data_IF_424925422259
#
_entry.id   IF_424925422259
#
_cell.length_a   1.000
_cell.length_b   1.000
_cell.length_c   1.000
_cell.angle_alpha   90.00
_cell.angle_beta   90.00
_cell.angle_gamma   90.00
#
_symmetry.space_group_name_H-M   'P 1'
#
loop_
_entity.id
_entity.type
_entity.pdbx_description
1 polymer ?
#
# COMPACT_ATOMS: atom_id res chain seq x y z
N UNK A 1 -0.17 21.85 -20.14
CA UNK A 1 -1.37 22.44 -20.96
C UNK A 1 -2.60 21.04 -21.50
N UNK A 2 -1.31 19.61 -21.59
CA UNK A 2 -2.30 18.88 -22.10
C UNK A 2 -3.26 17.70 -21.16
N UNK A 3 -2.68 17.73 -19.53
CA UNK A 3 -3.87 17.45 -18.62
C UNK A 3 -5.10 17.64 -18.75
N UNK A 4 -4.74 19.63 -18.73
CA UNK A 4 -6.08 20.32 -18.35
C UNK A 4 -6.91 20.01 -19.50
N UNK A 5 -6.40 20.11 -21.06
CA UNK A 5 -7.15 19.89 -22.01
C UNK A 5 -8.11 18.06 -21.79
N UNK A 6 -7.65 17.27 -21.39
CA UNK A 6 -8.33 16.09 -20.59
C UNK A 6 -8.99 16.11 -20.06
N UNK A 7 -9.23 17.10 -19.13
CA UNK A 7 -9.98 16.77 -17.86
C UNK A 7 -11.55 17.84 -18.25
N UNK A 8 -10.89 18.99 -19.15
CA UNK A 8 -12.18 19.55 -19.74
C UNK A 8 -13.02 18.40 -20.90
N UNK A 9 -12.26 17.82 -21.96
CA UNK A 9 -13.00 16.97 -22.35
C UNK A 9 -13.96 15.89 -21.89
N UNK A 10 -13.32 15.32 -20.66
CA UNK A 10 -14.16 14.62 -19.70
C UNK A 10 -15.18 14.82 -19.15
N UNK A 11 -15.06 16.44 -19.03
CA UNK A 11 -16.38 16.77 -18.09
C UNK A 11 -17.52 17.50 -19.43
N UNK A 12 -17.24 17.33 -20.37
CA UNK A 12 -18.09 17.70 -21.36
C UNK A 12 -18.73 16.81 -21.62
N UNK A 13 -18.11 15.34 -22.02
CA UNK A 13 -19.22 14.08 -22.22
C UNK A 13 -19.51 13.61 -20.97
N UNK A 14 -19.20 13.96 -19.81
CA UNK A 14 -19.92 13.53 -18.64
C UNK A 14 -21.22 14.42 -18.69
N UNK A 15 -21.44 15.69 -18.94
CA UNK A 15 -22.65 17.12 -19.16
C UNK A 15 -23.26 16.61 -20.23
N UNK A 16 -22.97 15.80 -21.38
CA UNK A 16 -23.42 15.57 -22.52
C UNK A 16 -24.33 14.19 -22.04
N UNK A 17 -23.86 13.38 -21.84
CA UNK A 17 -24.52 12.20 -21.42
C UNK A 17 -25.71 12.18 -20.18
N UNK A 18 -25.57 13.35 -19.44
CA UNK A 18 -26.33 14.12 -18.37
C UNK A 18 -27.76 14.79 -18.91
N UNK A 19 -27.69 15.16 -20.04
CA UNK A 19 -28.77 16.02 -21.05
C UNK A 19 -29.95 15.19 -21.95
N UNK A 20 -29.81 13.97 -21.76
CA UNK A 20 -30.90 13.02 -22.72
C UNK A 20 -31.83 12.29 -21.59
N UNK A 21 -32.67 12.75 -20.66
CA UNK A 21 -33.36 12.06 -19.95
C UNK A 21 -34.86 12.28 -19.97
N UNK A 22 -35.81 12.32 -20.87
CA UNK A 22 -37.55 12.45 -20.82
C UNK A 22 -38.38 11.03 -21.60
N UNK A 23 -39.36 10.35 -20.84
CA UNK A 23 -39.54 9.21 -20.28
C UNK A 23 -40.03 8.39 -21.51
N UNK A 24 -39.91 6.99 -22.05
CA UNK A 24 -41.36 6.12 -22.55
C UNK A 24 -40.24 4.94 -22.39
N UNK A 25 -40.81 4.02 -21.19
CA UNK A 25 -40.63 2.52 -20.34
C UNK A 25 -41.47 1.90 -21.37
N UNK A 26 -40.42 1.38 -22.22
CA UNK A 26 -39.83 -0.38 -22.62
C UNK A 26 -39.51 -0.85 -21.59
N UNK A 27 -40.80 -1.25 -20.71
CA UNK A 27 -40.02 -2.07 -19.45
C UNK A 27 -39.49 -3.77 -20.27
N UNK A 28 -38.38 -4.18 -20.26
CA UNK A 28 -37.97 -5.62 -20.27
C UNK A 28 -37.74 -5.71 -18.92
N UNK A 29 -38.68 -6.83 -18.15
CA UNK A 29 -38.20 -7.18 -16.90
C UNK A 29 -36.64 -7.27 -17.28
N UNK A 30 -36.03 -6.37 -16.82
CA UNK A 30 -34.58 -6.57 -16.86
C UNK A 30 -33.98 -6.13 -15.31
N UNK A 31 -34.88 -6.42 -13.86
CA UNK A 31 -34.61 -6.24 -12.80
C UNK A 31 -33.84 -7.08 -12.10
N UNK A 32 -33.63 -8.55 -12.11
CA UNK A 32 -33.35 -9.17 -11.03
C UNK A 32 -31.60 -9.97 -11.99
N UNK A 33 -31.35 -9.97 -13.39
CA UNK A 33 -30.09 -11.16 -13.41
C UNK A 33 -28.69 -9.70 -13.53
N UNK A 34 -29.26 -8.29 -13.98
CA UNK A 34 -28.26 -7.18 -13.89
C UNK A 34 -27.88 -7.52 -12.48
N UNK A 35 -28.76 -6.83 -11.12
CA UNK A 35 -28.78 -6.97 -10.06
C UNK A 35 -27.77 -7.90 -9.48
N UNK A 36 -28.37 -9.61 -9.87
CA UNK A 36 -27.76 -10.39 -9.32
C UNK A 36 -26.09 -10.30 -9.65
N UNK A 37 -25.86 -10.32 -11.25
CA UNK A 37 -24.62 -10.41 -11.40
C UNK A 37 -23.39 -9.27 -10.80
N UNK A 38 -24.43 -8.13 -10.67
CA UNK A 38 -23.63 -7.15 -9.97
C UNK A 38 -22.90 -7.53 -8.35
N UNK A 39 -23.52 -8.06 -7.97
CA UNK A 39 -23.52 -9.03 -6.39
C UNK A 39 -22.17 -9.79 -6.72
N UNK A 40 -22.49 -10.88 -7.53
CA UNK A 40 -21.59 -11.69 -8.04
C UNK A 40 -20.19 -10.98 -8.20
N UNK A 41 -19.64 -10.26 -8.95
CA UNK A 41 -18.71 -9.48 -9.32
C UNK A 41 -18.51 -8.82 -7.56
N UNK A 42 -19.28 -8.17 -6.88
CA UNK A 42 -18.89 -7.24 -5.99
C UNK A 42 -18.08 -8.55 -4.90
N UNK A 43 -18.84 -9.82 -4.57
CA UNK A 43 -18.50 -11.01 -4.09
C UNK A 43 -17.08 -11.02 -4.63
N UNK A 44 -16.46 -11.42 -5.98
CA UNK A 44 -15.38 -12.08 -6.48
C UNK A 44 -14.45 -10.97 -6.02
N UNK A 45 -14.59 -9.72 -6.32
CA UNK A 45 -13.78 -8.80 -5.90
C UNK A 45 -13.24 -8.58 -4.82
N UNK A 46 -14.15 -8.61 -3.37
CA UNK A 46 -13.77 -8.65 -1.94
C UNK A 46 -13.45 -9.95 -1.79
N UNK A 47 -13.56 -11.28 -1.97
CA UNK A 47 -12.47 -12.60 -2.24
C UNK A 47 -11.28 -12.18 -2.11
N UNK A 48 -11.35 -11.07 -3.30
CA UNK A 48 -9.71 -11.34 -4.07
C UNK A 48 -9.56 -10.19 -3.11
N UNK A 49 -9.79 -9.22 -2.68
CA UNK A 49 -9.15 -8.57 -1.24
C UNK A 49 -8.72 -8.95 -0.41
N UNK A 50 -9.56 -9.61 0.05
CA UNK A 50 -9.28 -11.01 1.57
C UNK A 50 -7.81 -11.64 1.03
N UNK A 51 -7.94 -12.37 0.21
CA UNK A 51 -6.57 -13.21 -0.34
C UNK A 51 -5.62 -11.78 -0.33
N UNK A 52 -5.57 -10.78 -0.89
CA UNK A 52 -4.55 -9.64 -0.85
C UNK A 52 -4.13 -9.36 0.23
N UNK A 53 -5.09 -9.13 1.16
CA UNK A 53 -4.67 -8.82 2.47
C UNK A 53 -3.80 -9.56 3.18
N UNK A 54 -4.76 -10.52 3.70
CA UNK A 54 -3.79 -12.08 4.33
C UNK A 54 -2.08 -12.43 3.71
N UNK A 55 -2.27 -12.00 2.37
CA UNK A 55 -0.84 -12.18 1.81
C UNK A 55 -0.14 -11.16 2.04
N UNK A 56 -0.45 -9.73 1.60
CA UNK A 56 0.60 -8.22 2.81
C UNK A 56 0.77 -8.76 3.67
N UNK A 57 0.04 -9.19 4.57
CA UNK A 57 0.20 -9.09 6.29
C UNK A 57 1.14 -10.30 6.29
N UNK A 58 0.67 -11.18 5.65
CA UNK A 58 2.00 -12.39 6.01
C UNK A 58 3.40 -12.33 5.79
N UNK A 59 3.09 -11.27 4.09
CA UNK A 59 4.67 -11.00 3.69
C UNK A 59 5.33 -10.17 4.72
N UNK A 60 4.81 -9.41 4.87
CA UNK A 60 5.15 -8.32 5.91
C UNK A 60 5.66 -8.38 7.69
N UNK A 61 4.64 -9.59 8.04
CA UNK A 61 5.59 -10.33 9.24
C UNK A 61 6.32 -11.07 8.83
N UNK A 62 6.34 -11.70 8.17
CA UNK A 62 8.09 -12.32 7.36
C UNK A 62 8.99 -11.71 7.21
N UNK A 63 9.14 -10.59 6.70
CA UNK A 63 9.94 -9.44 6.66
C UNK A 63 10.44 -8.54 7.66
N UNK A 64 9.35 -8.39 8.43
CA UNK A 64 9.62 -8.06 10.00
C UNK A 64 10.70 -8.82 10.63
N UNK A 65 10.69 -10.37 10.35
CA UNK A 65 11.04 -11.73 11.21
C UNK A 65 12.55 -11.20 10.75
N UNK A 66 12.34 -11.11 9.49
CA UNK A 66 13.76 -11.33 8.57
C UNK A 66 14.57 -10.33 8.81
N UNK A 67 14.28 -8.84 8.83
CA UNK A 67 14.86 -8.19 9.39
C UNK A 67 15.29 -7.37 10.78
N UNK A 68 14.36 -8.86 11.75
CA UNK A 68 15.12 -8.10 13.27
C UNK A 68 16.26 -9.45 12.84
N UNK A 69 16.22 -10.57 12.56
CA UNK A 69 17.35 -11.44 11.95
C UNK A 69 18.73 -11.26 11.72
N UNK A 70 18.46 -10.23 10.94
CA UNK A 70 19.70 -9.39 10.52
C UNK A 70 20.26 -8.87 11.26
N UNK A 71 19.03 -7.59 11.53
CA UNK A 71 19.88 -7.12 12.78
C UNK A 71 20.93 -7.64 14.17
N UNK A 72 19.82 -8.60 14.49
CA UNK A 72 20.64 -9.42 15.23
C UNK A 72 21.67 -9.90 15.28
N UNK A 73 21.99 -10.99 13.43
CA UNK A 73 23.01 -11.02 13.60
C UNK A 73 24.48 -9.89 13.48
N UNK A 74 23.84 -8.77 12.96
CA UNK A 74 25.05 -7.67 12.90
C UNK A 74 25.37 -7.33 14.37
N UNK A 75 24.54 -7.20 14.67
CA UNK A 75 25.10 -7.39 16.34
C UNK A 75 25.93 -8.04 17.28
N UNK A 76 25.82 -9.19 17.08
CA UNK A 76 26.53 -10.42 17.27
C UNK A 76 28.06 -10.13 16.79
N UNK A 77 27.77 -9.98 15.55
CA UNK A 77 29.16 -9.69 14.59
C UNK A 77 29.63 -8.37 15.03
N UNK A 78 29.11 -7.09 15.42
CA UNK A 78 29.65 -6.18 15.86
C UNK A 78 30.87 -5.97 17.20
N UNK A 79 30.00 -7.20 17.89
CA UNK A 79 30.62 -7.40 18.96
C UNK A 79 31.62 -8.17 19.24
N UNK A 80 32.04 -9.29 18.26
CA UNK A 80 32.74 -9.81 17.87
C UNK A 80 33.95 -9.26 17.25
N UNK A 81 33.44 -8.17 16.94
CA UNK A 81 34.87 -7.22 16.04
C UNK A 81 35.89 -6.51 17.60
N UNK A 82 37.29 -6.86 16.95
CA UNK A 82 38.47 -5.88 18.05
C UNK A 82 37.89 -4.69 17.71
N UNK A 83 38.35 -4.20 18.89
CA UNK A 83 38.34 -2.33 19.42
C UNK A 83 39.01 -2.19 17.93
N UNK A 84 38.17 -1.28 17.23
CA UNK A 84 38.95 -0.65 15.97
C UNK A 84 39.68 0.39 16.38
N UNK A 85 40.33 0.70 15.48
CA UNK A 85 41.38 2.00 15.34
C UNK A 85 40.85 3.24 15.81
N UNK A 86 40.01 3.49 15.98
CA UNK A 86 38.99 5.08 16.16
C UNK A 86 37.97 4.53 16.98
N UNK A 87 38.17 3.68 18.34
CA UNK A 87 37.28 3.60 19.50
C UNK A 87 38.16 4.64 20.44
N UNK A 88 36.97 5.87 20.62
CA UNK A 88 37.30 6.77 21.60
C UNK A 88 38.04 6.42 22.48
N UNK A 89 39.28 5.94 22.96
CA UNK A 89 39.72 5.95 23.77
C UNK A 89 39.46 7.42 24.83
N UNK A 90 38.50 6.60 26.34
CA UNK A 90 38.04 7.22 27.27
C UNK A 90 39.40 8.22 27.97
N UNK A 91 39.75 9.51 27.18
CA UNK A 91 40.56 9.64 27.66
C UNK A 91 40.43 10.89 28.36
N UNK A 92 39.00 10.84 29.00
CA UNK A 92 38.16 12.14 29.67
C UNK A 92 38.58 11.99 31.13
N UNK A 93 38.87 11.36 32.06
CA UNK A 93 38.66 11.45 33.35
C UNK A 93 40.23 11.28 33.95
N UNK A 94 41.13 11.94 33.96
CA UNK A 94 42.25 11.59 34.10
C UNK A 94 43.77 12.66 34.44
N UNK A 95 42.89 13.29 35.55
CA UNK A 95 43.90 13.67 36.44
C UNK A 95 45.19 15.43 36.06
N UNK A 96 44.15 16.45 36.18
CA UNK A 96 44.99 17.41 36.33
C UNK A 96 44.92 17.35 37.20
N UNK A 97 46.27 17.08 38.46
CA UNK A 97 46.93 17.24 39.27
C UNK A 97 47.71 18.35 39.10
N UNK A 98 47.63 19.82 39.20
CA UNK A 98 48.82 20.97 39.18
C UNK A 98 48.11 21.85 39.77
#
# INVERSE_FOLDING_TARGET
MRPLLCALAGLALLRAAGADAAPEPFIPSRGDSTRSTGCDTHMAVHGRLDVIEETVEKTVEHLEAEVKGLLSQLEELAWNLPPGPFSPTSDLLGDDHF
#
